data_IF_417483183490
#
_entry.id   IF_417483183490
#
_cell.length_a   1.000
_cell.length_b   1.000
_cell.length_c   1.000
_cell.angle_alpha   90.00
_cell.angle_beta   90.00
_cell.angle_gamma   90.00
#
_symmetry.space_group_name_H-M   'P 1'
#
loop_
_entity.id
_entity.type
_entity.pdbx_description
1 polymer ?
#
# COMPACT_ATOMS: atom_id res chain seq x y z
N UNK A 1 4.88 -6.13 -16.18
CA UNK A 1 3.75 -6.42 -15.54
C UNK A 1 4.27 -6.08 -14.10
N UNK A 2 3.36 -4.94 -13.53
CA UNK A 2 3.91 -4.85 -12.37
C UNK A 2 3.51 -5.60 -11.22
N UNK A 3 4.00 -5.50 -9.63
CA UNK A 3 4.35 -6.15 -8.87
C UNK A 3 4.09 -5.66 -7.73
N UNK A 4 3.01 -5.86 -7.50
CA UNK A 4 2.19 -5.21 -6.02
C UNK A 4 2.30 -5.78 -4.43
N UNK A 5 2.82 -5.63 -3.30
CA UNK A 5 2.08 -6.33 -2.24
C UNK A 5 1.40 -5.29 -1.55
N UNK A 6 0.36 -6.32 -1.16
CA UNK A 6 -0.64 -5.90 0.19
C UNK A 6 -0.47 -6.52 1.25
N UNK A 7 -0.83 -5.29 1.83
CA UNK A 7 -0.53 -5.42 3.89
C UNK A 7 -1.48 -5.19 4.50
N UNK A 8 -2.27 -6.47 4.53
CA UNK A 8 -3.69 -6.45 5.41
C UNK A 8 -3.79 -7.27 6.58
N UNK A 9 -4.07 -7.12 7.57
CA UNK A 9 -4.51 -8.13 8.66
C UNK A 9 -5.75 -9.05 8.64
N UNK A 10 -6.76 -8.12 8.21
CA UNK A 10 -8.20 -8.68 7.48
C UNK A 10 -7.73 -9.51 6.76
N UNK A 11 -7.86 -10.51 6.53
CA UNK A 11 -7.97 -11.75 5.43
C UNK A 11 -8.62 -11.53 4.10
N UNK A 12 -9.78 -11.47 4.45
CA UNK A 12 -10.92 -11.45 3.60
C UNK A 12 -10.73 -9.90 2.52
N UNK A 13 -10.55 -8.62 3.28
CA UNK A 13 -10.13 -7.54 2.67
C UNK A 13 -8.33 -7.49 1.56
N UNK A 14 -7.67 -8.09 2.45
CA UNK A 14 -6.56 -8.41 1.78
C UNK A 14 -6.47 -9.49 0.29
N UNK A 15 -7.55 -10.10 0.39
CA UNK A 15 -8.52 -11.43 -0.61
C UNK A 15 -8.92 -10.52 -1.80
N UNK A 16 -9.86 -9.51 -1.55
CA UNK A 16 -10.09 -8.96 -2.19
C UNK A 16 -9.75 -7.61 -2.98
N UNK A 17 -9.15 -7.23 -2.49
CA UNK A 17 -7.75 -6.32 -2.98
C UNK A 17 -6.69 -7.02 -3.48
N UNK A 18 -6.29 -7.65 -3.44
CA UNK A 18 -5.98 -9.08 -4.40
C UNK A 18 -6.50 -9.09 -6.00
N UNK A 19 -7.52 -10.12 -5.58
CA UNK A 19 -8.21 -10.81 -6.77
C UNK A 19 -8.54 -8.67 -7.66
N UNK A 20 -8.61 -7.99 -6.92
CA UNK A 20 -9.22 -6.59 -7.82
C UNK A 20 -7.95 -6.31 -8.75
N UNK A 21 -7.01 -6.29 -8.24
CA UNK A 21 -5.36 -6.23 -8.32
C UNK A 21 -4.71 -7.08 -9.72
N UNK A 22 -5.61 -8.75 -9.50
CA UNK A 22 -4.86 -9.53 -10.61
C UNK A 22 -5.80 -9.63 -11.49
N UNK A 23 -7.26 -9.00 -11.17
CA UNK A 23 -7.92 -8.79 -13.08
C UNK A 23 -7.22 -7.75 -13.68
N UNK A 24 -6.75 -6.53 -12.94
CA UNK A 24 -6.11 -5.69 -13.48
C UNK A 24 -4.57 -5.68 -14.25
N UNK A 25 -4.08 -7.19 -14.01
CA UNK A 25 -3.04 -7.49 -14.92
C UNK A 25 -2.03 -7.48 -14.40
N UNK A 26 -1.92 -6.92 -12.83
CA UNK A 26 -0.70 -7.30 -11.98
C UNK A 26 -0.41 -8.50 -11.02
N UNK A 27 0.77 -8.85 -10.72
CA UNK A 27 1.32 -9.55 -9.93
C UNK A 27 1.13 -9.35 -8.70
N UNK A 28 0.44 -9.87 -8.12
CA UNK A 28 0.39 -9.71 -6.47
C UNK A 28 0.91 -10.45 -5.34
N UNK A 29 1.82 -9.98 -4.34
CA UNK A 29 1.70 -10.85 -2.87
C UNK A 29 0.85 -10.31 -1.87
N UNK A 30 0.91 -10.64 -0.97
CA UNK A 30 -0.05 -10.36 0.36
C UNK A 30 1.23 -10.95 1.82
N UNK A 31 0.74 -9.79 2.39
CA UNK A 31 1.18 -9.56 4.07
C UNK A 31 0.23 -9.68 4.88
N UNK A 32 0.52 -9.98 6.43
CA UNK A 32 -0.89 -10.19 6.76
C UNK A 32 -0.38 -9.09 8.18
N UNK A 33 0.84 -9.17 8.12
CA UNK A 33 1.16 -8.29 9.52
C UNK A 33 2.67 -7.48 8.96
N UNK A 34 3.00 -6.02 10.15
CA UNK A 34 4.07 -5.13 9.44
C UNK A 34 5.68 -5.51 9.09
N UNK A 35 5.59 -6.62 9.98
CA UNK A 35 7.58 -7.23 10.08
C UNK A 35 7.55 -8.37 9.09
N UNK A 36 6.40 -8.66 8.22
CA UNK A 36 6.46 -9.83 7.32
C UNK A 36 6.51 -8.85 6.09
N UNK A 37 5.63 -7.57 5.88
CA UNK A 37 5.72 -6.74 5.22
C UNK A 37 6.93 -6.64 4.77
N UNK A 38 7.76 -5.73 6.04
CA UNK A 38 8.93 -5.14 5.24
C UNK A 38 9.77 -6.70 5.25
N UNK A 39 9.91 -7.58 5.72
CA UNK A 39 10.51 -8.67 5.40
C UNK A 39 10.80 -8.74 3.97
N UNK A 40 9.49 -8.72 3.36
CA UNK A 40 9.16 -8.71 1.67
C UNK A 40 9.76 -7.60 1.18
N UNK A 41 9.83 -6.54 1.27
CA UNK A 41 9.74 -5.64 0.88
C UNK A 41 11.56 -5.63 0.80
N UNK A 42 12.18 -6.04 1.95
CA UNK A 42 13.59 -6.00 1.64
C UNK A 42 14.30 -7.19 0.70
N UNK A 43 13.64 -8.08 0.28
CA UNK A 43 13.59 -9.61 -0.37
C UNK A 43 13.54 -8.98 -1.58
N UNK A 44 12.06 -8.34 -1.98
CA UNK A 44 11.36 -8.29 -4.00
C UNK A 44 11.53 -7.24 -4.18
N UNK A 45 11.36 -6.77 -5.17
CA UNK A 45 10.79 -5.59 -6.04
C UNK A 45 9.64 -5.59 -5.93
N UNK A 46 9.19 -4.01 -4.93
CA UNK A 46 7.75 -4.02 -5.47
C UNK A 46 7.68 -2.74 -6.23
N UNK A 47 6.65 -2.88 -7.03
CA UNK A 47 6.42 -1.45 -7.75
C UNK A 47 5.70 -0.76 -7.32
N UNK A 48 4.59 -1.58 -6.03
CA UNK A 48 3.56 -0.18 -5.03
C UNK A 48 3.37 -1.24 -3.99
N UNK A 49 3.12 -0.83 -3.30
CA UNK A 49 2.65 -1.35 -2.02
C UNK A 49 1.31 -0.79 -1.81
N UNK A 50 -0.18 -1.58 -1.02
CA UNK A 50 -0.99 -0.56 -0.72
C UNK A 50 -0.96 -1.48 0.85
N UNK A 51 -0.83 -0.34 1.36
CA UNK A 51 -0.46 -0.26 3.34
C UNK A 51 -1.52 -0.14 3.89
N UNK A 52 -2.15 -1.20 4.56
CA UNK A 52 -3.39 -0.78 5.78
C UNK A 52 -2.73 -0.31 7.06
N UNK A 53 -3.45 1.24 7.33
CA UNK A 53 -2.93 1.62 8.61
C UNK A 53 -3.38 0.74 9.95
N UNK A 54 -3.89 0.26 10.22
CA UNK A 54 -4.31 -0.42 10.98
C UNK A 54 -4.39 -2.04 10.95
N UNK A 55 -2.89 -1.99 11.56
CA UNK A 55 -2.12 -3.52 11.49
C UNK A 55 -2.32 -4.09 13.12
N UNK A 56 -2.00 -5.37 13.37
CA UNK A 56 -1.41 -6.02 14.77
C UNK A 56 0.07 -5.35 14.92
N UNK A 57 0.45 -5.41 16.22
CA UNK A 57 1.46 -4.97 16.68
C UNK A 57 2.68 -3.68 16.52
N UNK A 58 2.75 -3.62 14.97
CA UNK A 58 3.09 -1.87 14.44
C UNK A 58 2.49 -1.46 13.28
N UNK A 59 1.89 -0.31 13.67
CA UNK A 59 1.12 0.36 12.81
C UNK A 59 1.75 0.50 10.77
N UNK A 60 0.72 0.74 10.18
CA UNK A 60 1.20 1.01 9.21
C UNK A 60 1.81 2.22 8.40
N UNK A 61 1.67 3.13 9.83
CA UNK A 61 2.88 4.48 10.01
C UNK A 61 3.83 3.98 9.88
N UNK A 62 4.55 3.10 10.78
CA UNK A 62 5.95 2.61 11.28
C UNK A 62 6.44 1.42 10.15
N UNK A 63 5.78 0.96 9.25
CA UNK A 63 5.83 0.39 8.18
C UNK A 63 6.04 1.19 7.24
N UNK A 64 5.40 2.35 6.67
CA UNK A 64 5.59 3.31 5.94
C UNK A 64 7.06 3.88 6.12
N UNK A 65 7.16 3.98 7.44
CA UNK A 65 8.34 5.28 7.91
C UNK A 65 9.65 4.28 7.46
N UNK A 66 9.56 3.04 8.23
CA UNK A 66 10.43 1.88 7.73
C UNK A 66 11.69 1.89 6.12
N UNK A 67 9.76 1.46 5.47
CA UNK A 67 10.19 0.79 3.86
C UNK A 67 10.65 2.06 3.17
N UNK A 68 10.18 3.29 3.46
CA UNK A 68 10.66 4.33 2.93
C UNK A 68 12.35 4.86 3.48
N UNK A 69 12.62 4.53 4.58
CA UNK A 69 13.87 4.56 4.83
C UNK A 69 15.03 3.20 4.04
N UNK A 70 14.37 2.49 3.87
CA UNK A 70 15.22 1.35 3.29
C UNK A 70 15.47 1.33 1.34
N UNK A 71 13.77 1.92 0.73
CA UNK A 71 14.03 1.81 0.05
C UNK A 71 13.06 3.42 -0.56
N UNK A 72 14.05 5.03 -0.40
CA UNK A 72 13.14 6.00 -0.93
C UNK A 72 12.20 5.92 -1.65
N UNK A 73 12.48 5.47 -3.23
CA UNK A 73 11.77 5.70 -3.94
C UNK A 73 10.25 4.74 -3.72
N UNK A 74 9.84 3.89 -2.76
CA UNK A 74 8.83 3.26 -2.96
C UNK A 74 7.90 4.00 -2.77
N UNK A 75 6.68 3.62 -3.85
CA UNK A 75 5.42 4.12 -4.13
C UNK A 75 4.54 3.12 -3.05
N UNK A 76 3.74 3.68 -2.48
CA UNK A 76 3.09 3.19 -1.23
C UNK A 76 1.42 4.38 -1.26
N UNK A 77 0.71 3.27 -1.25
CA UNK A 77 -0.56 4.27 -1.03
C UNK A 77 -0.84 3.24 -0.02
N UNK A 78 -1.87 4.05 1.31
CA UNK A 78 -2.31 3.66 2.51
C UNK A 78 -3.49 3.75 2.77
N UNK A 79 -3.72 3.13 3.17
CA UNK A 79 -5.51 3.04 3.62
C UNK A 79 -5.73 2.81 5.15
N UNK A 80 -7.17 4.11 5.14
CA UNK A 80 -7.00 3.95 6.98
C UNK A 80 -8.75 4.15 7.16
N UNK A 81 -9.00 4.49 8.67
CA UNK A 81 -10.30 4.89 8.38
C UNK A 81 -10.85 5.98 8.58
N UNK A 82 -12.13 6.50 8.07
CA UNK A 82 -12.46 7.44 7.44
C UNK A 82 -12.62 8.20 8.95
N UNK A 83 -11.86 9.65 8.47
CA UNK A 83 -11.76 10.77 9.34
C UNK A 83 -11.03 11.12 10.07
N UNK A 84 -9.32 10.20 9.86
CA UNK A 84 -8.43 10.48 10.56
C UNK A 84 -7.17 11.36 9.70
N UNK A 85 -7.93 12.72 10.19
CA UNK A 85 -7.08 13.12 9.53
C UNK A 85 -5.39 13.68 10.11
N UNK A 86 -4.72 12.93 11.59
CA UNK A 86 -3.57 13.12 12.04
C UNK A 86 -2.93 12.03 11.44
N UNK A 87 -3.33 10.93 11.11
CA UNK A 87 -2.64 9.55 10.30
C UNK A 87 -2.22 9.67 8.57
N UNK A 88 -2.99 10.43 8.39
CA UNK A 88 -2.98 11.34 7.13
C UNK A 88 -1.74 11.91 6.79
N UNK A 89 -2.24 13.15 7.74
CA UNK A 89 -0.92 14.51 7.75
C UNK A 89 0.21 13.54 7.72
N UNK A 90 0.50 12.34 8.86
CA UNK A 90 1.59 11.91 8.78
C UNK A 90 2.40 11.04 7.75
N UNK A 91 1.33 10.30 7.46
CA UNK A 91 1.84 9.55 6.07
C UNK A 91 2.34 10.78 5.16
N UNK A 92 1.29 11.77 4.80
CA UNK A 92 2.37 12.13 3.66
C UNK A 92 3.53 13.25 4.30
N UNK A 93 3.60 13.39 5.30
CA UNK A 93 4.91 13.89 5.62
C UNK A 93 6.19 12.77 5.34
N UNK A 94 5.41 11.91 5.71
CA UNK A 94 6.74 10.66 5.63
C UNK A 94 6.79 9.86 4.19
N UNK A 95 5.83 10.52 2.93
CA UNK A 95 6.49 10.55 1.44
C UNK A 95 4.94 8.91 1.02
N UNK A 96 4.20 9.04 1.79
CA UNK A 96 3.03 8.11 0.64
C UNK A 96 2.61 8.96 -0.27
N UNK A 97 2.50 8.09 -1.17
CA UNK A 97 2.14 8.41 -2.92
C UNK A 97 0.90 8.85 -2.77
N UNK A 98 -0.44 7.73 -1.97
CA UNK A 98 -1.50 8.82 -1.94
C UNK A 98 -2.15 7.82 -0.49
N UNK A 99 -3.45 8.39 -0.44
CA UNK A 99 -3.96 7.73 1.12
C UNK A 99 -5.31 7.82 0.59
N UNK A 100 -6.09 6.96 1.49
CA UNK A 100 -7.68 6.52 0.89
C UNK A 100 -8.14 6.30 1.91
N UNK A 101 -9.24 6.83 2.19
CA UNK A 101 -10.40 6.51 3.57
C UNK A 101 -11.17 5.38 3.58
N UNK A 102 -11.37 4.38 4.17
CA UNK A 102 -12.56 3.48 4.41
C UNK A 102 -13.57 4.24 4.58
N UNK A 103 -14.72 3.43 4.17
CA UNK A 103 -14.86 3.04 3.01
C UNK A 103 -14.42 3.47 1.87
N UNK A 104 -13.60 3.33 0.27
CA UNK A 104 -13.30 3.71 -0.32
C UNK A 104 -14.09 3.19 -1.73
N UNK A 105 -14.14 3.26 -2.54
CA UNK A 105 -14.78 3.72 -3.98
C UNK A 105 -13.22 2.77 -4.50
N UNK A 106 -14.33 1.38 -5.20
CA UNK A 106 -13.32 0.34 -6.11
C UNK A 106 -12.61 1.03 -7.14
N UNK A 107 -13.38 2.21 -7.97
CA UNK A 107 -13.05 3.00 -8.76
C UNK A 107 -11.87 3.86 -8.66
N UNK A 108 -11.81 4.33 -7.73
CA UNK A 108 -10.92 5.24 -7.24
C UNK A 108 -9.63 4.44 -6.58
N UNK A 109 -9.64 3.49 -5.77
CA UNK A 109 -8.90 2.64 -5.82
C UNK A 109 -8.26 2.35 -6.83
N UNK A 110 -8.21 1.67 -8.02
CA UNK A 110 -7.90 1.49 -9.37
C UNK A 110 -7.62 2.31 -10.03
N UNK A 111 -8.09 3.78 -9.88
CA UNK A 111 -7.46 4.75 -10.70
C UNK A 111 -6.17 4.96 -9.76
N UNK A 112 -6.07 5.00 -8.33
CA UNK A 112 -4.77 5.79 -7.71
C UNK A 112 -3.83 4.70 -8.15
N UNK A 113 -4.36 3.25 -8.40
CA UNK A 113 -3.04 2.63 -8.48
C UNK A 113 -2.93 2.32 -9.89
N UNK A 114 -3.20 2.96 -11.19
CA UNK A 114 -2.88 3.26 -12.65
C UNK A 114 -2.16 4.22 -12.56
N UNK A 115 -2.53 5.68 -11.89
CA UNK A 115 -1.92 6.53 -11.74
C UNK A 115 -0.78 6.67 -11.21
N UNK A 116 -0.15 6.12 -9.83
CA UNK A 116 0.73 5.77 -9.50
C UNK A 116 2.09 5.10 -10.18
N UNK A 117 1.65 3.89 -11.03
CA UNK A 117 2.13 3.30 -11.37
C UNK A 117 2.88 3.53 -13.02
N UNK A 118 1.52 4.58 -13.64
CA UNK A 118 1.77 5.19 -15.22
C UNK A 118 3.26 6.64 -14.70
N UNK A 119 2.61 7.01 -13.74
CA UNK A 119 4.23 7.91 -13.14
C UNK A 119 5.08 7.29 -13.38
N UNK A 120 5.79 6.56 -13.08
CA UNK A 120 6.51 5.35 -13.60
C UNK A 120 7.41 5.55 -14.98
N UNK A 121 6.25 5.51 -16.07
CA UNK A 121 6.34 5.76 -17.23
C UNK A 121 6.71 7.04 -17.62
N UNK A 122 6.01 8.55 -17.37
CA UNK A 122 5.92 9.66 -18.09
C UNK A 122 6.77 10.17 -17.46
N UNK A 123 8.34 10.35 -17.75
CA UNK A 123 9.70 10.80 -17.36
C UNK A 123 9.77 11.65 -18.41
#
# INVERSE_FOLDING_TARGET
>A
MAKILVVDDDLDMCQIISDILKEGGYSVNSSYNGEDALMKIKKNHYDLIVLDYKLNEISGLMVLEKALQTIPSLKVIMISAFGDKSIKARARELGVSDFLDKPFDLKRFVQAVQDILNRKTNK
#
